data_IF_879766615619
#
_entry.id   IF_879766615619
#
_cell.length_a   1.000
_cell.length_b   1.000
_cell.length_c   1.000
_cell.angle_alpha   90.00
_cell.angle_beta   90.00
_cell.angle_gamma   90.00
#
_symmetry.space_group_name_H-M   'P 1'
#
loop_
_entity.id
_entity.type
_entity.pdbx_description
1 polymer ?
#
# COMPACT_ATOMS: atom_id res chain seq x y z
N UNK A 1 -3.73 9.45 17.61
CA UNK A 1 -4.26 10.16 17.36
C UNK A 1 -5.51 11.06 17.57
N UNK A 2 -6.28 11.91 18.43
CA UNK A 2 -7.59 12.21 18.64
C UNK A 2 -8.89 11.73 17.70
N UNK A 3 -9.80 11.58 18.43
CA UNK A 3 -11.19 11.44 17.56
C UNK A 3 -11.29 12.30 16.82
N UNK A 4 -10.97 13.37 16.72
CA UNK A 4 -11.20 14.86 15.93
C UNK A 4 -10.24 14.65 14.75
N UNK A 5 -9.01 13.85 15.03
CA UNK A 5 -7.98 14.19 13.96
C UNK A 5 -8.38 12.96 13.27
N UNK A 6 -8.64 12.20 13.91
CA UNK A 6 -9.03 11.09 12.97
C UNK A 6 -10.14 11.02 12.18
N UNK A 7 -11.23 11.96 12.12
CA UNK A 7 -12.40 12.21 11.48
C UNK A 7 -11.18 13.27 10.35
N UNK A 8 -10.60 14.01 10.93
CA UNK A 8 -11.09 15.19 9.55
C UNK A 8 -9.43 14.14 8.98
N UNK A 9 -8.41 13.58 9.21
CA UNK A 9 -8.01 12.58 8.47
C UNK A 9 -8.95 11.88 7.48
N UNK A 10 -9.79 11.34 7.74
CA UNK A 10 -10.37 9.74 7.20
C UNK A 10 -11.90 10.96 6.03
N UNK A 11 -12.15 11.98 6.59
CA UNK A 11 -12.98 13.34 5.93
C UNK A 11 -11.96 13.59 4.34
N UNK A 12 -10.73 14.16 4.91
CA UNK A 12 -9.88 14.91 3.88
C UNK A 12 -9.54 13.76 2.52
N UNK A 13 -9.24 12.61 3.03
CA UNK A 13 -8.78 11.65 2.33
C UNK A 13 -10.08 11.27 1.29
N UNK A 14 -11.41 10.63 2.05
CA UNK A 14 -11.97 10.37 1.47
C UNK A 14 -12.82 11.15 0.32
N UNK A 15 -12.75 12.68 0.93
CA UNK A 15 -12.98 13.64 -0.27
C UNK A 15 -12.36 13.77 -1.45
N UNK A 16 -10.89 13.28 -1.13
CA UNK A 16 -10.21 13.44 -2.75
C UNK A 16 -10.59 12.38 -3.67
N UNK A 17 -11.01 11.13 -2.93
CA UNK A 17 -11.48 9.88 -3.68
C UNK A 17 -12.88 9.96 -4.51
N UNK A 18 -13.40 10.63 -3.79
CA UNK A 18 -14.89 10.98 -4.06
C UNK A 18 -14.91 11.77 -4.90
N UNK A 19 -13.79 12.68 -5.35
CA UNK A 19 -13.53 13.82 -6.45
C UNK A 19 -13.22 13.22 -7.26
N UNK A 20 -12.51 12.44 -7.64
CA UNK A 20 -11.78 12.06 -8.68
C UNK A 20 -12.80 10.77 -9.64
N UNK A 21 -13.11 10.64 -11.05
CA UNK A 21 -13.85 9.54 -11.46
C UNK A 21 -13.39 9.02 -12.30
N UNK A 22 -13.59 7.63 -11.75
CA UNK A 22 -12.89 6.79 -13.53
C UNK A 22 -14.50 6.53 -14.27
N UNK A 23 -14.01 7.26 -15.21
CA UNK A 23 -15.57 7.45 -15.90
C UNK A 23 -16.75 6.22 -16.49
N UNK A 24 -17.25 5.13 -15.55
CA UNK A 24 -18.12 4.61 -15.61
C UNK A 24 -18.80 4.55 -15.06
N UNK A 25 -20.37 4.64 -14.51
CA UNK A 25 -20.95 4.49 -13.47
C UNK A 25 -21.50 3.03 -13.79
N UNK A 26 -21.93 2.82 -12.24
CA UNK A 26 -22.22 1.49 -11.77
C UNK A 26 -23.40 1.56 -11.02
N UNK A 27 -23.81 0.79 -11.07
CA UNK A 27 -25.47 0.18 -10.83
C UNK A 27 -25.83 0.48 -9.53
N UNK A 28 -27.23 0.25 -9.51
CA UNK A 28 -28.15 0.95 -8.37
C UNK A 28 -28.27 -0.01 -7.17
N UNK A 29 -28.19 0.63 -5.99
CA UNK A 29 -28.25 0.26 -4.39
C UNK A 29 -29.32 -0.51 -4.33
N UNK A 30 -29.11 -1.66 -3.90
CA UNK A 30 -30.40 -2.48 -3.02
C UNK A 30 -30.80 -1.60 -2.19
N UNK A 31 -32.09 -1.80 -1.95
CA UNK A 31 -32.43 -1.12 -0.40
C UNK A 31 -32.25 -2.25 0.55
N UNK A 32 -31.54 -1.57 2.02
CA UNK A 32 -31.94 -2.45 2.98
C UNK A 32 -33.19 -2.87 3.71
N UNK A 33 -33.91 -3.66 4.33
CA UNK A 33 -34.73 -3.96 5.19
C UNK A 33 -34.47 -3.57 6.64
N UNK A 34 -35.36 -2.27 6.55
CA UNK A 34 -35.22 -1.29 8.23
C UNK A 34 -35.35 -2.17 9.41
N UNK A 35 -36.11 -3.12 9.51
CA UNK A 35 -36.38 -3.39 10.60
C UNK A 35 -35.00 -4.53 10.72
N UNK A 36 -34.37 -5.35 9.95
CA UNK A 36 -33.47 -5.81 9.86
C UNK A 36 -32.09 -5.43 10.61
N UNK A 37 -32.12 -3.66 9.82
CA UNK A 37 -30.81 -2.67 10.58
C UNK A 37 -31.20 -2.51 11.86
N UNK A 38 -32.37 -2.15 11.94
CA UNK A 38 -32.85 -1.82 13.64
C UNK A 38 -31.98 -2.92 14.64
N UNK A 39 -32.37 -4.32 14.60
CA UNK A 39 -32.33 -5.12 14.73
C UNK A 39 -30.41 -5.24 15.11
N UNK A 40 -29.70 -5.31 13.82
CA UNK A 40 -28.56 -5.36 13.82
C UNK A 40 -27.38 -3.81 14.70
N UNK A 41 -28.09 -2.75 14.18
CA UNK A 41 -28.14 -1.29 15.38
C UNK A 41 -28.12 -1.78 16.38
N UNK A 42 -29.17 -2.00 17.42
CA UNK A 42 -29.45 -2.54 18.80
C UNK A 42 -28.69 -3.54 19.59
N UNK A 43 -27.66 -4.90 18.89
CA UNK A 43 -27.16 -5.19 19.17
C UNK A 43 -26.04 -5.02 19.30
N UNK A 44 -25.52 -4.19 17.91
CA UNK A 44 -23.97 -3.85 18.09
C UNK A 44 -23.78 -2.60 19.09
N UNK A 45 -24.90 -1.69 19.12
CA UNK A 45 -25.06 -0.29 20.37
C UNK A 45 -24.86 -0.96 21.23
N UNK A 46 -25.22 -2.15 22.12
CA UNK A 46 -25.29 -2.76 23.36
C UNK A 46 -23.92 -3.35 22.98
N UNK A 47 -23.57 -3.87 22.52
CA UNK A 47 -21.93 -4.60 22.79
C UNK A 47 -20.93 -3.35 22.59
N UNK A 48 -21.09 -2.08 21.72
CA UNK A 48 -20.20 -1.17 21.77
C UNK A 48 -20.46 -0.27 23.56
N UNK A 49 -21.57 -0.59 24.10
CA UNK A 49 -21.33 -0.03 25.30
C UNK A 49 -20.93 -0.93 25.88
N UNK A 50 -21.08 -1.68 26.09
CA UNK A 50 -20.46 -2.83 27.10
C UNK A 50 -18.87 -3.16 26.87
N UNK A 51 -18.28 -2.88 25.66
CA UNK A 51 -16.66 -2.56 25.58
C UNK A 51 -16.35 -1.46 26.20
N UNK A 52 -16.50 -0.13 26.57
CA UNK A 52 -16.33 1.26 26.66
C UNK A 52 -15.81 1.72 25.31
N UNK A 53 -15.50 0.96 24.31
CA UNK A 53 -14.79 1.47 23.28
C UNK A 53 -15.08 2.96 22.80
N UNK A 54 -14.03 3.70 22.01
CA UNK A 54 -14.31 4.96 21.62
C UNK A 54 -14.63 4.78 20.14
N UNK A 55 -14.22 4.17 19.71
CA UNK A 55 -14.76 3.66 17.74
C UNK A 55 -15.95 2.62 17.85
N UNK A 56 -16.82 2.59 16.88
CA UNK A 56 -17.67 2.00 15.95
C UNK A 56 -17.05 1.78 14.85
N UNK A 57 -16.50 0.72 14.00
CA UNK A 57 -16.42 0.70 12.48
C UNK A 57 -17.76 0.07 12.18
N UNK A 58 -18.04 0.77 11.19
CA UNK A 58 -19.59 -0.17 10.32
C UNK A 58 -18.58 -0.67 8.96
N UNK A 59 -18.52 -1.71 8.78
CA UNK A 59 -17.86 -2.26 7.54
C UNK A 59 -19.07 -2.25 6.27
N UNK A 60 -19.28 -1.37 5.30
CA UNK A 60 -20.88 -1.38 4.35
C UNK A 60 -21.09 -0.33 4.81
N UNK A 61 -21.41 0.70 3.88
CA UNK A 61 -22.10 2.03 4.14
C UNK A 61 -23.13 1.49 3.58
N UNK A 62 -23.71 0.45 2.52
CA UNK A 62 -25.09 -0.19 2.20
C UNK A 62 -26.11 1.26 1.19
N UNK A 63 -27.09 1.06 2.15
CA UNK A 63 -28.32 2.57 1.63
C UNK A 63 -28.03 3.55 2.39
N UNK A 64 -27.30 3.28 3.50
CA UNK A 64 -27.25 4.12 4.60
C UNK A 64 -28.13 3.81 5.78
N UNK A 65 -29.13 3.00 5.64
CA UNK A 65 -30.12 2.87 6.66
C UNK A 65 -29.37 2.22 8.27
N UNK A 66 -28.79 1.45 7.90
CA UNK A 66 -27.91 1.14 9.14
C UNK A 66 -27.27 1.85 10.06
N UNK A 67 -26.39 2.64 8.92
CA UNK A 67 -25.62 3.76 9.77
C UNK A 67 -26.37 4.66 10.52
N UNK A 68 -27.43 5.42 9.74
CA UNK A 68 -28.31 6.22 10.47
C UNK A 68 -28.71 5.66 11.34
N UNK A 69 -29.72 4.25 12.03
CA UNK A 69 -30.11 3.47 13.09
C UNK A 69 -28.69 3.70 14.05
N UNK A 70 -27.52 3.31 13.76
CA UNK A 70 -26.58 3.50 14.50
C UNK A 70 -25.95 4.74 15.38
N UNK A 71 -26.24 5.34 14.25
CA UNK A 71 -25.72 7.09 15.33
C UNK A 71 -27.00 7.66 15.87
N UNK A 72 -28.30 7.04 15.80
CA UNK A 72 -29.32 7.40 16.60
C UNK A 72 -28.59 6.66 18.26
N UNK A 73 -28.59 5.64 18.04
CA UNK A 73 -28.13 4.65 19.50
C UNK A 73 -27.04 4.64 19.80
N UNK A 74 -25.65 5.42 19.26
CA UNK A 74 -24.28 5.82 19.74
C UNK A 74 -25.17 7.10 20.86
N UNK A 75 -24.20 7.36 22.06
CA UNK A 75 -23.62 8.40 22.91
C UNK A 75 -23.25 9.64 21.81
N UNK A 76 -23.68 10.53 22.30
CA UNK A 76 -22.88 11.87 21.42
C UNK A 76 -21.19 11.88 21.22
N UNK A 77 -20.63 11.29 22.71
CA UNK A 77 -19.32 10.92 22.46
C UNK A 77 -18.52 9.91 21.99
N UNK A 78 -19.13 9.21 21.07
CA UNK A 78 -18.89 7.95 20.57
C UNK A 78 -18.80 8.23 19.04
N UNK A 79 -17.63 7.57 18.27
CA UNK A 79 -17.54 8.07 17.01
C UNK A 79 -18.12 6.33 16.03
N UNK A 80 -18.69 7.30 15.12
CA UNK A 80 -19.15 5.96 14.52
C UNK A 80 -18.29 6.09 12.84
N UNK A 81 -17.19 5.25 12.68
CA UNK A 81 -16.59 5.35 11.17
C UNK A 81 -17.04 4.12 10.47
N UNK A 82 -17.46 4.47 9.28
CA UNK A 82 -17.86 3.80 8.04
C UNK A 82 -16.70 3.49 7.04
N UNK A 83 -16.56 2.38 6.73
CA UNK A 83 -15.70 1.63 5.84
C UNK A 83 -16.03 1.46 4.49
N UNK A 84 -15.92 1.78 2.97
CA UNK A 84 -16.42 1.57 2.40
C UNK A 84 -15.91 0.97 0.71
N UNK A 85 -15.44 0.03 -0.16
CA UNK A 85 -14.79 -0.07 -0.96
C UNK A 85 -15.51 0.28 -2.46
N UNK A 86 -16.71 0.68 -2.53
CA UNK A 86 -17.32 0.79 -3.11
C UNK A 86 -17.62 2.47 -3.60
N UNK A 87 -16.80 3.04 -3.83
CA UNK A 87 -16.65 4.83 -4.04
C UNK A 87 -17.67 5.23 -4.68
N UNK A 88 -18.26 4.48 -5.85
CA UNK A 88 -19.36 5.32 -6.56
C UNK A 88 -20.97 4.88 -5.35
N UNK A 89 -20.87 3.81 -4.97
CA UNK A 89 -22.15 3.80 -3.63
C UNK A 89 -22.09 5.38 -2.63
N UNK A 90 -20.39 5.17 -2.21
CA UNK A 90 -19.64 5.87 -0.75
C UNK A 90 -20.33 7.29 -2.12
N UNK A 91 -19.99 7.69 -3.06
CA UNK A 91 -20.47 9.08 -4.01
C UNK A 91 -22.15 9.62 -3.79
N UNK A 92 -22.23 8.68 -4.08
CA UNK A 92 -24.48 8.04 -4.03
C UNK A 92 -24.57 8.81 -2.74
N UNK A 93 -24.33 7.93 -1.69
CA UNK A 93 -24.85 7.65 -0.24
C UNK A 93 -24.99 8.50 0.88
N UNK A 94 -23.37 9.05 0.78
CA UNK A 94 -22.81 8.95 1.81
C UNK A 94 -23.45 11.17 2.00
N UNK A 95 -23.51 12.06 0.44
CA UNK A 95 -24.24 13.45 0.89
C UNK A 95 -25.25 13.20 1.75
N UNK A 96 -25.85 12.21 1.57
CA UNK A 96 -27.29 11.98 1.84
C UNK A 96 -27.97 11.80 3.59
N UNK A 97 -26.50 10.72 3.57
CA UNK A 97 -26.49 10.48 5.36
C UNK A 97 -25.90 11.31 6.19
N UNK A 98 -25.07 11.98 5.46
CA UNK A 98 -24.14 12.72 6.25
C UNK A 98 -24.90 14.14 6.33
N UNK A 99 -26.01 14.52 5.42
CA UNK A 99 -27.09 15.74 5.98
C UNK A 99 -28.45 14.91 6.81
N UNK A 100 -28.60 13.97 6.77
CA UNK A 100 -29.56 13.80 7.82
C UNK A 100 -29.25 13.33 9.56
N UNK A 101 -27.58 12.59 9.56
CA UNK A 101 -27.34 12.36 10.48
C UNK A 101 -26.43 13.86 11.75
N UNK A 102 -26.17 14.63 9.97
CA UNK A 102 -25.06 15.62 10.97
C UNK A 102 -23.80 15.16 10.64
N UNK A 103 -22.64 16.11 11.13
CA UNK A 103 -21.50 15.84 11.18
C UNK A 103 -20.55 15.11 11.98
N UNK A 104 -21.31 15.19 13.55
CA UNK A 104 -20.63 15.12 14.53
C UNK A 104 -20.48 13.75 14.62
N UNK A 105 -19.40 13.14 14.99
CA UNK A 105 -18.70 11.89 15.33
C UNK A 105 -19.09 10.87 14.42
N UNK A 106 -19.83 11.07 13.03
CA UNK A 106 -19.98 10.43 11.52
C UNK A 106 -18.80 10.96 10.72
N UNK A 107 -17.75 9.93 10.83
CA UNK A 107 -16.74 9.64 9.29
C UNK A 107 -16.97 8.36 8.12
N UNK A 108 -16.98 8.72 7.32
CA UNK A 108 -16.81 7.92 5.97
C UNK A 108 -14.91 7.72 5.67
N UNK A 109 -14.51 6.49 5.43
CA UNK A 109 -13.46 6.18 5.07
C UNK A 109 -13.08 5.20 3.84
N UNK A 110 -13.77 6.25 2.68
CA UNK A 110 -14.27 5.36 1.15
C UNK A 110 -12.75 4.90 0.70
N UNK A 111 -11.92 3.71 -0.23
CA UNK A 111 -11.03 3.79 -1.28
C UNK A 111 -11.53 1.98 -1.64
N UNK A 112 -11.14 2.07 -2.71
CA UNK A 112 -11.50 0.55 -3.41
C UNK A 112 -10.07 -0.61 -3.11
N UNK A 113 -9.40 0.31 -2.43
CA UNK A 113 -8.33 -0.40 -1.82
C UNK A 113 -8.57 -0.64 -0.27
N UNK A 114 -8.41 -1.79 0.08
CA UNK A 114 -8.54 -2.66 2.06
C UNK A 114 -7.15 -2.14 2.25
N UNK A 115 -6.30 -1.91 1.19
CA UNK A 115 -5.03 -1.48 2.27
C UNK A 115 -4.68 -0.11 2.62
N UNK A 116 -5.46 0.86 1.83
CA UNK A 116 -5.93 2.15 2.11
C UNK A 116 -6.44 2.31 3.34
N UNK A 117 -7.81 1.72 3.58
CA UNK A 117 -8.63 1.79 3.99
C UNK A 117 -7.55 1.32 5.66
N UNK A 118 -7.01 0.14 5.68
CA UNK A 118 -6.16 -0.53 6.60
C UNK A 118 -5.41 0.39 7.43
N UNK A 119 -4.15 0.82 6.70
CA UNK A 119 -3.37 1.89 7.02
C UNK A 119 -3.93 2.70 7.04
N UNK A 120 -4.78 4.14 7.31
CA UNK A 120 -5.49 4.81 7.63
C UNK A 120 -6.27 4.27 8.88
N UNK A 121 -6.73 3.81 9.41
CA UNK A 121 -7.46 2.89 10.33
C UNK A 121 -6.38 2.56 11.45
N UNK A 122 -5.59 1.87 11.02
CA UNK A 122 -4.15 1.48 11.85
C UNK A 122 -3.66 2.86 12.18
N UNK A 123 -3.30 3.11 11.52
CA UNK A 123 -2.54 4.51 11.42
C UNK A 123 -2.63 5.51 12.51
N UNK A 124 -4.49 5.74 12.36
CA UNK A 124 -4.88 6.28 13.57
C UNK A 124 -5.34 5.92 15.21
N UNK A 125 -4.96 4.83 15.18
CA UNK A 125 -4.53 4.04 16.52
C UNK A 125 -5.13 3.37 16.17
N UNK A 126 -6.16 3.20 16.00
CA UNK A 126 -7.37 1.98 16.22
C UNK A 126 -7.06 0.07 15.72
N UNK A 127 -7.43 -0.38 16.74
CA UNK A 127 -7.34 -1.49 17.02
C UNK A 127 -8.57 -2.44 17.30
N UNK A 128 -8.48 -4.08 17.44
CA UNK A 128 -9.47 -4.76 17.72
C UNK A 128 -9.68 -4.76 19.63
N UNK A 129 -8.18 -4.07 20.20
CA UNK A 129 -9.25 -3.56 21.88
C UNK A 129 -9.71 -2.04 22.05
N UNK A 130 -9.40 -1.79 20.90
CA UNK A 130 -10.35 -0.38 21.21
C UNK A 130 -11.27 -0.13 20.34
N UNK A 131 -11.65 -0.89 19.34
CA UNK A 131 -12.86 -0.78 18.20
C UNK A 131 -13.95 -1.81 18.36
N UNK A 132 -15.61 -1.20 18.58
CA UNK A 132 -16.44 -2.63 17.76
C UNK A 132 -16.39 -3.09 16.73
N UNK A 133 -16.50 -3.57 15.85
CA UNK A 133 -16.93 -3.95 14.86
C UNK A 133 -18.01 -4.51 14.39
N UNK A 134 -18.83 -3.57 13.30
CA UNK A 134 -20.72 -3.69 13.17
C UNK A 134 -20.03 -4.13 11.74
N UNK A 135 -20.84 -4.87 11.09
CA UNK A 135 -20.91 -5.90 9.39
C UNK A 135 -22.52 -5.15 8.85
N UNK A 136 -22.08 -4.62 8.26
CA UNK A 136 -23.62 -4.14 7.06
C UNK A 136 -24.05 -5.70 6.22
N UNK A 137 -25.07 -6.20 6.50
CA UNK A 137 -25.35 -7.58 5.61
C UNK A 137 -24.97 -7.36 3.90
N UNK A 138 -24.76 -5.97 3.61
CA UNK A 138 -24.88 -5.47 1.98
C UNK A 138 -23.06 -5.38 1.88
N UNK A 139 -22.54 -5.53 3.48
CA UNK A 139 -20.80 -4.94 2.68
C UNK A 139 -20.47 -5.95 1.90
N UNK A 140 -19.16 -5.73 0.63
CA UNK A 140 -18.77 -6.33 -0.08
C UNK A 140 -17.71 -7.37 0.87
N UNK A 141 -17.45 -8.64 -0.19
CA UNK A 141 -16.48 -9.78 0.42
C UNK A 141 -14.72 -9.05 0.59
N UNK A 142 -14.57 -7.86 -0.12
CA UNK A 142 -13.61 -7.14 0.17
C UNK A 142 -12.99 -6.78 1.92
N UNK A 143 -14.69 -6.27 2.18
CA UNK A 143 -14.39 -5.47 3.57
C UNK A 143 -14.45 -6.70 4.40
N UNK A 144 -14.64 -7.57 4.23
CA UNK A 144 -14.42 -8.99 4.80
C UNK A 144 -12.96 -9.70 5.13
N UNK A 145 -12.26 -9.23 3.84
CA UNK A 145 -10.77 -10.12 3.89
C UNK A 145 -10.05 -8.64 4.54
N UNK A 146 -10.64 -7.49 4.55
CA UNK A 146 -10.06 -6.10 5.58
C UNK A 146 -10.22 -6.26 7.33
N UNK A 147 -11.76 -6.86 7.38
CA UNK A 147 -11.67 -7.53 8.74
C UNK A 147 -10.79 -8.92 9.22
N UNK A 148 -10.48 -9.39 8.56
CA UNK A 148 -9.68 -10.41 8.98
C UNK A 148 -8.02 -9.62 8.83
N UNK A 149 -7.88 -9.02 7.74
CA UNK A 149 -6.62 -8.31 7.91
C UNK A 149 -6.77 -7.70 9.35
N UNK A 150 -7.29 -6.55 9.77
CA UNK A 150 -7.59 -5.70 10.35
C UNK A 150 -7.63 -6.47 12.10
N UNK A 151 -7.96 -7.84 12.46
CA UNK A 151 -8.06 -8.43 13.48
C UNK A 151 -6.78 -9.51 13.59
N UNK A 152 -6.42 -10.18 12.81
CA UNK A 152 -5.59 -11.30 12.88
C UNK A 152 -3.77 -10.56 12.49
N UNK A 153 -3.73 -9.46 11.99
CA UNK A 153 -2.39 -8.54 11.73
C UNK A 153 -1.91 -8.28 12.91
N UNK A 154 -0.39 -8.93 13.19
CA UNK A 154 0.00 -8.48 15.22
C UNK A 154 0.88 -7.18 14.09
N UNK A 155 1.44 -6.78 15.18
CA UNK A 155 2.15 -5.27 15.60
C UNK A 155 3.56 -5.81 16.10
N UNK A 156 4.66 -5.87 15.36
CA UNK A 156 6.03 -6.04 16.21
C UNK A 156 6.85 -4.78 16.13
N UNK A 157 7.24 -4.83 17.46
CA UNK A 157 7.92 -3.05 17.44
C UNK A 157 9.74 -3.95 17.04
N UNK A 158 10.24 -3.09 16.40
CA UNK A 158 11.66 -4.03 15.95
C UNK A 158 12.60 -3.46 17.41
N UNK A 159 13.25 -4.17 17.67
CA UNK A 159 14.28 -3.84 18.14
C UNK A 159 15.25 -3.22 18.03
N UNK A 160 15.54 -2.53 19.06
CA UNK A 160 17.23 -2.05 18.51
C UNK A 160 18.52 -2.89 18.41
N UNK A 161 18.57 -3.38 17.04
CA UNK A 161 19.69 -4.21 16.39
C UNK A 161 21.13 -4.05 16.32
N UNK A 162 21.54 -5.00 16.71
CA UNK A 162 23.77 -4.23 17.38
C UNK A 162 24.34 -5.79 15.83
N UNK A 163 23.60 -6.42 15.29
CA UNK A 163 23.71 -6.93 14.13
C UNK A 163 23.11 -7.73 13.52
N UNK A 164 23.00 -7.27 12.02
CA UNK A 164 22.28 -7.54 11.12
C UNK A 164 22.63 -8.03 10.32
N UNK A 165 21.50 -9.28 9.62
CA UNK A 165 22.21 -9.88 8.83
C UNK A 165 22.41 -9.23 7.28
N UNK A 166 23.87 -9.82 6.18
CA UNK A 166 24.10 -9.84 5.15
C UNK A 166 22.87 -9.09 4.31
N UNK A 167 23.11 -7.82 3.80
CA UNK A 167 22.04 -7.71 2.93
C UNK A 167 22.68 -7.07 1.71
N UNK A 168 22.20 -7.85 0.33
CA UNK A 168 22.19 -7.54 -0.98
C UNK A 168 21.10 -6.81 -1.48
N UNK A 169 22.26 -5.48 -2.19
CA UNK A 169 20.65 -4.40 -2.88
C UNK A 169 20.76 -5.14 -4.27
N UNK A 170 19.91 -5.88 -5.04
CA UNK A 170 19.79 -5.48 -6.07
C UNK A 170 18.90 -4.86 -7.04
N UNK A 171 19.25 -4.74 -8.63
CA UNK A 171 18.34 -3.61 -9.40
C UNK A 171 18.93 -4.03 -10.92
N UNK A 172 17.86 -3.83 -11.59
CA UNK A 172 17.63 -4.26 -13.04
C UNK A 172 17.68 -2.18 -13.49
N UNK A 173 18.63 -1.89 -14.34
CA UNK A 173 18.91 -0.56 -14.29
C UNK A 173 19.10 -0.55 -16.11
N UNK A 174 18.57 0.27 -16.82
CA UNK A 174 18.81 0.49 -18.21
C UNK A 174 20.13 1.82 -18.22
N UNK A 175 20.95 2.06 -18.78
CA UNK A 175 22.02 2.77 -18.95
C UNK A 175 21.76 4.22 -18.92
N UNK A 176 20.29 4.61 -19.91
CA UNK A 176 19.82 6.14 -20.19
C UNK A 176 19.10 6.24 -18.79
N UNK A 177 18.72 5.28 -18.01
CA UNK A 177 18.03 5.83 -16.71
C UNK A 177 17.85 7.34 -16.00
N UNK A 178 17.76 8.06 -16.41
CA UNK A 178 17.65 9.57 -15.40
C UNK A 178 18.10 9.19 -13.90
N UNK A 179 19.32 10.10 -13.33
CA UNK A 179 19.32 10.43 -12.16
C UNK A 179 20.10 9.27 -11.45
N UNK A 180 20.76 8.50 -12.47
CA UNK A 180 21.38 7.16 -11.47
C UNK A 180 22.76 7.64 -10.33
N UNK A 181 23.46 9.12 -10.46
CA UNK A 181 24.06 9.34 -9.41
C UNK A 181 23.19 9.15 -8.00
N UNK A 182 22.20 10.03 -8.35
CA UNK A 182 21.08 10.16 -6.99
C UNK A 182 20.36 8.82 -6.46
N UNK A 183 20.48 7.68 -7.42
CA UNK A 183 19.94 6.19 -6.81
C UNK A 183 21.30 5.70 -6.33
N UNK A 184 22.17 5.82 -6.59
CA UNK A 184 23.55 5.04 -6.17
C UNK A 184 23.81 5.95 -4.95
N UNK A 185 23.94 6.96 -4.79
CA UNK A 185 24.27 7.65 -3.78
C UNK A 185 23.35 7.49 -2.23
N UNK A 186 22.25 7.06 -3.16
CA UNK A 186 21.00 6.48 -1.51
C UNK A 186 22.18 5.24 -0.84
N UNK A 187 22.69 4.61 -1.49
CA UNK A 187 23.52 3.41 -0.95
C UNK A 187 24.08 3.41 0.29
N UNK A 188 23.90 2.89 1.58
CA UNK A 188 24.68 2.97 2.74
C UNK A 188 25.51 2.20 2.75
N UNK A 189 27.21 2.41 2.86
CA UNK A 189 28.42 1.39 3.54
C UNK A 189 28.23 -0.19 3.81
N UNK A 190 27.01 0.31 5.00
CA UNK A 190 27.18 -1.21 5.60
C UNK A 190 26.57 -2.39 4.68
N UNK A 191 25.90 -1.70 3.56
CA UNK A 191 25.37 -2.91 2.68
C UNK A 191 26.64 -4.00 2.48
N UNK A 192 26.52 -5.06 2.46
CA UNK A 192 27.20 -5.91 1.92
C UNK A 192 27.51 -5.92 0.26
N UNK A 193 26.75 -5.48 -0.84
CA UNK A 193 27.11 -5.10 -2.14
C UNK A 193 25.75 -4.78 -2.38
N UNK A 194 26.03 -4.08 -3.72
CA UNK A 194 24.87 -3.57 -4.69
C UNK A 194 25.17 -4.49 -5.73
N UNK A 195 24.02 -5.20 -6.25
CA UNK A 195 23.79 -5.95 -7.39
C UNK A 195 23.52 -5.47 -8.42
N UNK A 196 24.03 -4.74 -9.32
CA UNK A 196 23.30 -4.31 -10.85
C UNK A 196 23.68 -5.39 -12.38
N UNK A 197 22.63 -5.44 -12.74
CA UNK A 197 21.92 -6.35 -13.58
C UNK A 197 21.37 -4.65 -14.80
N UNK A 198 22.56 -4.79 -15.52
CA UNK A 198 22.67 -3.61 -17.10
C UNK A 198 21.12 -4.10 -18.14
N UNK A 199 20.37 -3.58 -18.64
CA UNK A 199 19.73 -3.71 -19.82
C UNK A 199 20.97 -3.36 -20.72
N UNK A 200 21.25 -4.36 -21.59
CA UNK A 200 22.88 -3.84 -22.47
C UNK A 200 24.02 -3.60 -22.12
N UNK A 201 24.35 -2.86 -22.44
CA UNK A 201 25.74 -2.72 -21.97
C UNK A 201 26.00 -1.60 -20.51
N UNK A 202 27.03 -1.75 -19.83
CA UNK A 202 27.10 -1.20 -18.31
C UNK A 202 27.72 0.54 -19.12
N UNK A 203 27.26 1.39 -18.37
CA UNK A 203 27.71 2.90 -19.11
C UNK A 203 29.16 2.98 -18.58
N UNK A 204 30.13 3.53 -18.86
CA UNK A 204 31.64 3.91 -18.59
C UNK A 204 31.72 4.92 -17.46
N UNK A 205 31.09 5.81 -16.97
CA UNK A 205 30.57 6.26 -15.63
C UNK A 205 30.68 5.73 -14.15
N UNK A 206 31.57 6.44 -13.82
CA UNK A 206 31.47 5.33 -12.30
C UNK A 206 30.64 6.41 -11.66
N UNK A 207 29.61 5.80 -10.69
CA UNK A 207 28.78 6.03 -9.85
C UNK A 207 29.37 6.56 -8.62
N UNK A 208 28.78 7.13 -7.53
CA UNK A 208 28.86 7.32 -6.20
C UNK A 208 28.32 6.67 -5.20
N UNK A 209 28.59 4.63 -5.63
CA UNK A 209 28.33 3.97 -4.24
C UNK A 209 29.31 3.59 -3.63
N UNK A 210 28.69 3.93 -2.64
CA UNK A 210 29.71 3.84 -0.83
C UNK A 210 29.58 2.00 -0.64
N UNK A 211 28.71 1.31 -0.86
CA UNK A 211 28.74 -0.17 -0.95
C UNK A 211 29.61 -0.74 -2.11
N UNK A 212 30.21 -2.22 -1.96
CA UNK A 212 30.73 -2.44 -2.64
C UNK A 212 30.03 -2.89 -4.07
N UNK A 213 30.24 -2.70 -5.35
CA UNK A 213 29.42 -2.96 -6.65
C UNK A 213 29.94 -3.88 -7.49
N UNK A 214 28.79 -4.65 -7.33
CA UNK A 214 29.05 -6.06 -8.07
C UNK A 214 27.78 -6.24 -10.05
N UNK A 215 28.70 -5.85 -10.83
CA UNK A 215 27.65 -5.56 -12.19
C UNK A 215 27.74 -6.92 -12.87
N UNK A 216 27.05 -6.81 -13.90
CA UNK A 216 26.84 -7.57 -15.01
C UNK A 216 26.05 -6.69 -15.61
N UNK A 217 25.91 -7.64 -17.25
CA UNK A 217 24.96 -7.12 -18.59
C UNK A 217 24.56 -8.67 -19.12
N UNK A 218 22.85 -7.79 -18.85
CA UNK A 218 21.88 -8.70 -19.96
C UNK A 218 21.10 -7.94 -20.47
N UNK A 219 20.94 -7.80 -21.53
CA UNK A 219 19.81 -6.98 -22.46
C UNK A 219 18.61 -7.79 -21.81
N UNK A 220 17.43 -6.88 -21.93
CA UNK A 220 16.18 -6.84 -21.68
C UNK A 220 15.57 -7.81 -22.52
N UNK A 221 15.05 -9.06 -22.70
CA UNK A 221 14.21 -9.39 -23.74
C UNK A 221 12.82 -9.55 -23.88
N UNK A 222 11.99 -9.99 -23.90
CA UNK A 222 10.53 -9.76 -23.79
C UNK A 222 9.65 -9.79 -22.65
N UNK A 223 10.67 -10.86 -21.82
CA UNK A 223 10.50 -11.33 -20.29
C UNK A 223 11.39 -10.91 -19.18
N UNK A 224 10.06 -9.80 -18.33
CA UNK A 224 10.69 -9.79 -17.32
C UNK A 224 11.15 -10.27 -16.11
N UNK A 225 10.33 -11.64 -15.77
CA UNK A 225 10.43 -12.21 -14.82
C UNK A 225 11.99 -13.17 -15.20
N UNK A 226 12.85 -13.41 -16.39
CA UNK A 226 13.40 -13.93 -16.27
C UNK A 226 14.91 -13.00 -15.94
N UNK A 227 15.00 -11.99 -16.41
CA UNK A 227 15.62 -10.56 -16.06
C UNK A 227 15.80 -10.27 -14.17
N UNK A 228 14.34 -10.27 -13.92
CA UNK A 228 14.88 -10.46 -12.36
C UNK A 228 15.47 -11.28 -11.92
N UNK A 229 15.67 -13.12 -12.39
CA UNK A 229 15.62 -13.89 -12.09
C UNK A 229 17.27 -13.73 -12.12
N UNK A 230 17.92 -13.64 -12.97
CA UNK A 230 19.09 -12.65 -13.46
C UNK A 230 19.76 -12.10 -12.46
N UNK A 231 19.07 -10.62 -11.98
CA UNK A 231 19.48 -10.08 -11.49
C UNK A 231 19.56 -10.89 -9.60
N UNK A 232 18.70 -11.72 -9.23
CA UNK A 232 18.64 -11.78 -8.29
C UNK A 232 20.01 -13.23 -7.99
N UNK A 233 20.45 -13.91 -9.18
CA UNK A 233 21.48 -14.36 -9.23
C UNK A 233 22.80 -14.29 -9.00
N UNK A 234 22.88 -12.64 -8.98
CA UNK A 234 24.03 -12.07 -8.37
C UNK A 234 24.23 -12.07 -7.24
N UNK A 235 23.27 -11.36 -6.56
CA UNK A 235 23.38 -12.05 -4.87
C UNK A 235 23.89 -12.83 -4.03
N UNK A 236 24.91 -12.44 -3.21
CA UNK A 236 25.50 -13.65 -2.57
C UNK A 236 25.07 -13.47 -0.51
N UNK A 237 24.34 -12.55 -0.51
CA UNK A 237 23.74 -13.17 0.51
C UNK A 237 22.41 -13.75 1.67
N UNK A 238 22.03 -13.46 2.26
CA UNK A 238 20.58 -14.48 2.50
C UNK A 238 19.10 -13.49 2.30
N UNK A 239 19.22 -12.05 2.53
CA UNK A 239 18.64 -11.11 2.61
C UNK A 239 18.75 -10.21 1.18
N UNK A 240 18.00 -10.18 0.27
CA UNK A 240 17.57 -9.62 -0.89
C UNK A 240 16.77 -7.98 -1.19
N UNK A 241 17.21 -6.88 -1.18
CA UNK A 241 16.50 -6.09 -1.24
C UNK A 241 16.94 -5.25 -3.03
N UNK A 242 15.41 -5.36 -3.23
CA UNK A 242 15.69 -5.12 -5.19
C UNK A 242 14.46 -4.22 -5.48
N UNK A 243 15.30 -2.88 -5.53
CA UNK A 243 14.80 -1.52 -6.08
C UNK A 243 14.67 -1.71 -7.73
N UNK A 244 13.91 -0.68 -7.78
CA UNK A 244 13.64 -0.07 -9.31
C UNK A 244 14.77 1.08 -9.20
N UNK A 245 15.30 1.59 -10.40
CA UNK A 245 16.03 2.91 -10.74
C UNK A 245 15.28 4.36 -10.34
N UNK A 246 14.06 4.27 -10.29
CA UNK A 246 13.45 5.40 -9.92
C UNK A 246 13.20 5.45 -8.69
N UNK A 247 12.93 4.56 -7.66
CA UNK A 247 13.05 4.32 -6.67
C UNK A 247 13.73 4.37 -5.00
N UNK A 248 13.09 5.33 -4.16
CA UNK A 248 14.00 5.88 -3.49
C UNK A 248 13.65 5.15 -1.80
N UNK A 249 14.76 5.10 -1.27
CA UNK A 249 14.78 4.67 0.59
C UNK A 249 14.99 5.97 1.35
N UNK A 250 13.70 6.67 2.06
CA UNK A 250 14.75 7.84 3.12
C UNK A 250 15.59 6.88 3.64
N UNK A 251 16.29 8.40 4.25
CA UNK A 251 17.45 8.00 5.24
C UNK A 251 17.08 7.52 6.37
N UNK A 252 15.80 8.04 7.06
CA UNK A 252 15.03 7.06 8.22
C UNK A 252 14.87 5.47 7.86
N UNK A 253 14.62 5.37 6.64
CA UNK A 253 14.24 4.15 5.98
C UNK A 253 15.62 2.94 6.28
N UNK A 254 16.74 3.75 5.59
CA UNK A 254 17.82 3.17 5.25
C UNK A 254 18.17 2.93 6.91
N UNK A 255 18.66 3.44 7.83
CA UNK A 255 18.41 3.48 9.46
C UNK A 255 17.88 2.15 9.98
N UNK A 256 16.49 2.40 9.32
CA UNK A 256 15.89 0.87 10.51
C UNK A 256 15.88 -0.09 9.59
N UNK A 257 16.73 -0.66 8.37
CA UNK A 257 16.52 -1.64 8.21
C UNK A 257 17.15 -2.96 8.43
N UNK A 258 18.53 -2.62 9.21
CA UNK A 258 19.04 -3.98 9.96
C UNK A 258 18.04 -4.35 11.06
N UNK A 259 17.25 -3.62 11.17
CA UNK A 259 16.48 -4.03 12.66
C UNK A 259 15.35 -4.59 11.81
N UNK A 260 15.24 -4.22 10.85
CA UNK A 260 13.86 -5.24 9.86
C UNK A 260 14.64 -6.60 9.51
N UNK A 261 15.95 -6.99 9.19
CA UNK A 261 16.86 -7.73 8.56
C UNK A 261 17.04 -8.62 9.62
N UNK A 262 17.26 -8.24 11.59
CA UNK A 262 17.37 -9.03 12.61
C UNK A 262 16.06 -9.58 12.91
N UNK A 263 14.59 -9.09 12.46
CA UNK A 263 13.68 -9.34 12.50
C UNK A 263 13.34 -11.46 12.15
N UNK A 264 12.88 -12.31 12.94
CA UNK A 264 13.41 -13.84 12.62
C UNK A 264 11.84 -14.44 12.21
N UNK A 265 11.32 -13.71 12.11
CA UNK A 265 10.02 -14.08 11.54
C UNK A 265 9.81 -14.34 10.12
N UNK A 266 9.63 -12.87 9.27
CA UNK A 266 9.56 -12.43 7.93
C UNK A 266 10.29 -13.22 6.94
N UNK A 267 9.90 -13.47 5.63
CA UNK A 267 10.54 -14.28 4.72
C UNK A 267 10.54 -13.72 4.06
N UNK A 268 9.55 -12.40 3.70
CA UNK A 268 9.28 -11.09 2.69
C UNK A 268 8.69 -9.72 3.46
N UNK A 269 9.56 -8.61 3.13
CA UNK A 269 8.54 -7.45 3.60
C UNK A 269 8.34 -6.60 2.36
N UNK A 270 6.93 -6.42 2.45
CA UNK A 270 6.35 -5.32 1.42
C UNK A 270 6.51 -4.01 2.68
N UNK A 271 6.39 -2.97 1.48
CA UNK A 271 6.84 -1.25 1.76
C UNK A 271 5.74 -0.71 0.89
N UNK A 272 5.08 0.61 1.69
CA UNK A 272 3.99 0.78 0.87
C UNK A 272 5.16 1.80 0.12
N UNK A 273 4.76 1.77 -1.31
CA UNK A 273 5.11 3.42 -2.37
C UNK A 273 4.18 4.22 -2.44
N UNK A 274 4.77 5.61 -2.65
CA UNK A 274 4.69 6.99 -2.41
C UNK A 274 5.07 7.35 -3.88
N UNK A 275 4.09 6.91 -4.56
CA UNK A 275 4.55 7.99 -6.28
C UNK A 275 3.91 9.61 -6.20
N UNK A 276 4.85 9.97 -6.54
CA UNK A 276 4.81 11.63 -6.99
C UNK A 276 4.18 12.05 -7.97
N UNK A 277 3.27 12.62 -8.07
CA UNK A 277 2.36 13.52 -8.49
C UNK A 277 2.50 15.22 -9.06
N UNK A 278 2.81 15.51 -9.92
CA UNK A 278 3.61 16.36 -10.60
C UNK A 278 4.83 17.22 -9.69
N UNK A 279 4.81 17.41 -8.82
CA UNK A 279 5.99 17.89 -7.99
C UNK A 279 6.25 16.63 -7.03
N UNK A 280 7.18 16.65 -6.15
CA UNK A 280 7.82 16.26 -4.91
C UNK A 280 6.91 16.57 -3.70
N UNK A 281 5.97 17.51 -3.76
CA UNK A 281 5.45 17.50 -2.61
C UNK A 281 4.04 16.96 -2.18
N UNK A 282 3.54 16.75 -3.54
CA UNK A 282 2.52 15.79 -3.65
C UNK A 282 1.94 13.79 -4.04
N UNK A 283 1.47 13.39 -3.05
CA UNK A 283 1.47 11.95 -3.87
C UNK A 283 0.03 11.84 -4.48
N UNK A 284 0.28 10.69 -5.10
CA UNK A 284 -0.85 10.54 -5.95
C UNK A 284 -1.43 9.72 -4.33
N UNK A 285 -3.03 9.12 -4.19
CA UNK A 285 -3.91 8.48 -3.49
C UNK A 285 -4.65 8.08 -3.97
N UNK A 286 -5.81 7.16 -3.45
CA UNK A 286 -6.76 6.79 -3.88
C UNK A 286 -6.56 5.42 -4.85
N UNK A 287 -8.05 4.56 -5.26
CA UNK A 287 -7.99 3.77 -6.03
C UNK A 287 -6.65 2.41 -5.99
N UNK A 288 -6.21 2.50 -5.11
CA UNK A 288 -5.01 1.43 -4.97
C UNK A 288 -3.93 1.93 -5.38
N UNK A 289 -3.97 3.29 -5.71
CA UNK A 289 -2.59 4.04 -5.96
C UNK A 289 -1.51 4.31 -4.70
N UNK A 290 -1.85 4.65 -3.28
CA UNK A 290 -1.83 4.72 -2.53
C UNK A 290 -2.27 3.41 -1.51
N UNK A 291 -2.10 2.85 -0.77
CA UNK A 291 -0.51 2.05 -0.28
C UNK A 291 -0.59 1.38 -1.82
N UNK A 292 0.50 1.63 -2.66
CA UNK A 292 0.68 0.77 -3.40
C UNK A 292 2.10 -0.21 -2.96
N UNK A 293 1.60 -1.48 -2.55
CA UNK A 293 2.05 -2.18 -1.48
C UNK A 293 3.34 -2.78 -2.66
N UNK A 294 4.37 -2.76 -2.26
CA UNK A 294 5.63 -3.83 -3.13
C UNK A 294 6.29 -4.37 -2.06
N UNK A 295 6.60 -5.84 -2.55
CA UNK A 295 7.46 -6.85 -2.00
C UNK A 295 8.45 -6.58 -2.66
N UNK A 296 9.65 -5.95 -1.28
CA UNK A 296 10.85 -5.62 -2.09
C UNK A 296 12.05 -6.31 -1.06
N UNK A 297 11.89 -6.83 0.07
CA UNK A 297 12.99 -7.19 0.30
C UNK A 297 12.58 -8.55 0.50
N UNK A 298 13.69 -9.79 0.53
CA UNK A 298 12.83 -11.00 0.54
C UNK A 298 14.13 -11.64 0.42
N UNK A 299 13.53 -13.08 1.77
CA UNK A 299 14.84 -14.22 2.14
C UNK A 299 15.24 -14.92 0.94
N UNK A 300 16.20 -14.96 0.27
CA UNK A 300 16.18 -16.00 -0.67
C UNK A 300 16.81 -16.98 -0.53
N UNK A 301 16.19 -17.95 -1.32
CA UNK A 301 16.50 -19.41 -1.30
C UNK A 301 16.22 -20.29 -2.40
N UNK A 302 16.61 -21.58 -3.06
CA UNK A 302 16.74 -22.21 -4.02
C UNK A 302 15.22 -22.49 -4.92
N UNK A 303 14.42 -21.89 -3.95
CA UNK A 303 12.90 -22.02 -4.66
C UNK A 303 12.53 -20.69 -4.96
N UNK A 304 13.25 -19.46 -4.77
CA UNK A 304 12.59 -18.11 -4.95
C UNK A 304 13.05 -17.91 -5.98
N UNK A 305 11.98 -17.84 -7.20
CA UNK A 305 11.95 -17.52 -8.28
C UNK A 305 10.72 -16.30 -9.07
N UNK A 306 11.15 -15.37 -9.84
CA UNK A 306 10.23 -14.81 -10.47
C UNK A 306 9.41 -15.32 -11.47
N UNK A 307 8.04 -15.74 -11.93
CA UNK A 307 7.48 -15.92 -12.76
C UNK A 307 6.45 -15.15 -13.48
N UNK A 308 6.57 -15.33 -14.83
CA UNK A 308 5.24 -14.78 -16.00
C UNK A 308 6.89 -13.65 -16.68
N UNK A 309 6.13 -13.15 -17.70
CA UNK A 309 7.07 -12.38 -18.87
C UNK A 309 6.67 -10.82 -18.56
N UNK A 310 5.68 -10.23 -17.87
CA UNK A 310 4.84 -9.24 -17.75
C UNK A 310 4.23 -9.47 -16.49
N UNK A 311 4.03 -8.40 -15.43
CA UNK A 311 3.32 -8.56 -14.13
C UNK A 311 4.08 -9.79 -13.33
N UNK A 312 5.05 -10.20 -12.95
CA UNK A 312 6.18 -10.84 -12.67
C UNK A 312 5.71 -11.60 -11.48
N UNK A 313 5.17 -12.72 -10.83
CA UNK A 313 4.90 -13.07 -9.42
C UNK A 313 6.28 -13.73 -8.81
N UNK A 314 6.25 -13.25 -7.52
CA UNK A 314 7.44 -13.74 -6.60
C UNK A 314 7.07 -14.93 -6.04
N UNK A 315 7.55 -16.54 -6.61
CA UNK A 315 6.88 -18.09 -6.17
C UNK A 315 8.22 -18.38 -5.13
N UNK A 316 8.02 -19.48 -4.75
CA UNK A 316 8.58 -19.83 -3.91
C UNK A 316 9.26 -19.22 -2.07
N UNK A 317 8.33 -18.46 -1.94
CA UNK A 317 8.91 -17.82 -1.03
C UNK A 317 8.51 -18.36 0.06
N UNK A 318 9.21 -18.47 1.41
CA UNK A 318 9.15 -18.95 2.57
C UNK A 318 9.09 -18.28 3.29
N UNK A 319 7.86 -18.61 4.47
CA UNK A 319 7.70 -17.57 6.19
C UNK A 319 6.47 -16.83 5.74
N UNK A 320 6.43 -15.59 6.81
CA UNK A 320 5.15 -15.03 6.22
C UNK A 320 5.67 -13.65 6.18
N UNK A 321 4.87 -12.56 5.58
CA UNK A 321 5.05 -11.50 5.49
C UNK A 321 5.04 -10.55 5.85
N UNK A 322 5.54 -9.60 6.40
CA UNK A 322 5.59 -8.72 6.98
C UNK A 322 5.42 -7.13 5.46
N UNK A 323 4.73 -5.90 6.97
CA UNK A 323 4.35 -4.75 6.00
C UNK A 323 5.49 -3.59 7.23
N UNK A 324 6.33 -3.10 6.45
CA UNK A 324 6.85 -2.05 7.20
C UNK A 324 6.54 -0.52 6.60
N UNK A 325 4.91 -0.38 7.20
CA UNK A 325 4.15 0.59 6.93
C UNK A 325 4.83 2.27 7.25
N UNK A 326 5.82 2.46 8.16
CA UNK A 326 6.45 2.98 8.50
C UNK A 326 7.88 3.63 7.46
N UNK A 327 7.94 2.65 6.57
CA UNK A 327 9.45 2.72 5.52
C UNK A 327 8.48 2.45 3.74
N UNK A 328 8.22 3.99 3.83
CA UNK A 328 7.79 3.86 2.35
C UNK A 328 9.06 4.22 0.97
N UNK A 329 8.61 3.51 0.01
CA UNK A 329 9.51 3.79 -1.11
C UNK A 329 9.13 4.64 -2.00
N UNK A 330 10.08 5.57 -1.99
CA UNK A 330 9.87 6.90 -2.88
C UNK A 330 9.89 6.68 -4.41
N UNK A 331 8.82 6.88 -5.16
CA UNK A 331 8.68 6.82 -6.13
C UNK A 331 8.51 7.94 -7.47
N UNK A 332 9.72 8.26 -7.91
CA UNK A 332 10.07 9.58 -9.07
C UNK A 332 9.65 9.23 -10.41
N UNK A 333 8.78 8.33 -10.76
CA UNK A 333 8.91 7.81 -12.48
C UNK A 333 7.97 9.24 -12.80
N UNK A 334 6.92 10.15 -12.09
CA UNK A 334 6.20 10.92 -12.97
C UNK A 334 7.02 12.60 -12.58
N UNK A 335 7.97 12.60 -11.92
CA UNK A 335 8.64 14.17 -11.78
C UNK A 335 9.87 13.84 -12.03
N UNK A 336 10.47 12.33 -12.78
CA UNK A 336 12.04 12.64 -13.38
C UNK A 336 12.04 12.46 -14.14
N UNK A 337 10.98 11.70 -15.24
CA UNK A 337 10.99 10.97 -16.35
C UNK A 337 9.68 11.95 -17.64
N UNK A 338 10.02 12.66 -18.75
CA UNK A 338 9.55 12.99 -19.11
C UNK A 338 8.46 12.29 -19.70
N UNK A 339 6.95 12.65 -20.53
CA UNK A 339 6.62 12.33 -20.79
C UNK A 339 6.08 11.17 -22.25
N UNK A 340 7.34 11.22 -22.59
CA UNK A 340 7.93 10.50 -24.00
C UNK A 340 8.25 9.38 -23.56
N UNK A 341 9.52 9.49 -22.16
CA UNK A 341 9.68 8.38 -21.67
C UNK A 341 9.22 7.11 -20.82
N UNK A 342 8.06 8.12 -20.03
CA UNK A 342 6.65 7.48 -19.71
C UNK A 342 5.87 6.32 -20.88
N UNK A 343 5.43 7.05 -22.07
CA UNK A 343 5.22 6.43 -23.09
C UNK A 343 5.76 5.58 -23.95
N UNK A 344 6.87 5.37 -23.90
CA UNK A 344 7.82 4.59 -24.57
C UNK A 344 7.69 3.18 -23.58
N UNK A 345 7.86 3.44 -22.57
CA UNK A 345 7.70 2.11 -21.52
C UNK A 345 6.48 1.43 -21.11
N UNK A 346 5.74 2.57 -21.49
CA UNK A 346 3.97 1.79 -21.54
C UNK A 346 3.93 0.99 -22.66
N UNK A 347 4.41 0.93 -23.95
CA UNK A 347 4.34 0.86 -25.29
C UNK A 347 4.87 -0.81 -25.04
N UNK A 348 6.35 -0.50 -24.10
CA UNK A 348 6.63 -1.67 -24.09
C UNK A 348 6.32 -2.71 -23.31
N UNK A 349 5.46 -2.11 -22.17
CA UNK A 349 5.01 -2.96 -21.05
C UNK A 349 3.64 -3.60 -22.01
N UNK A 350 3.16 -2.59 -22.83
CA UNK A 350 1.68 -3.41 -23.81
C UNK A 350 2.13 -4.38 -24.35
N UNK A 351 3.32 -4.16 -25.55
CA UNK A 351 4.32 -5.07 -26.39
C UNK A 351 4.11 -6.41 -25.40
N UNK A 352 4.83 -6.33 -23.97
CA UNK A 352 5.40 -7.46 -23.88
C UNK A 352 4.00 -8.33 -22.89
N UNK A 353 3.17 -7.42 -22.63
CA UNK A 353 1.81 -7.97 -22.12
C UNK A 353 0.69 -8.49 -23.03
N UNK A 354 1.18 -8.10 -24.50
CA UNK A 354 0.11 -8.71 -25.75
C UNK A 354 -1.27 -7.76 -25.84
N UNK A 355 -1.28 -7.06 -25.41
CA UNK A 355 -2.46 -6.30 -25.11
C UNK A 355 -2.26 -4.87 -24.66
N UNK A 356 -3.29 -3.91 -25.18
CA UNK A 356 -3.18 -2.55 -25.09
C UNK A 356 -3.81 -2.44 -23.16
N UNK A 357 -3.36 -2.56 -22.36
CA UNK A 357 -3.69 -2.37 -20.66
C UNK A 357 -3.41 -0.74 -20.05
N UNK A 358 -2.31 -0.76 -20.49
CA UNK A 358 -1.53 0.61 -19.81
C UNK A 358 -1.77 1.79 -20.44
N UNK A 359 -2.82 2.89 -19.77
CA UNK A 359 -3.00 3.95 -20.42
C UNK A 359 -2.24 5.16 -19.58
N UNK A 360 -1.71 6.56 -19.64
CA UNK A 360 -1.03 7.54 -19.25
C UNK A 360 -2.62 8.16 -18.65
N UNK A 361 -3.01 8.04 -17.61
CA UNK A 361 -3.88 9.36 -17.37
C UNK A 361 -3.74 10.47 -16.52
N UNK A 362 -4.31 11.94 -16.82
CA UNK A 362 -3.96 13.12 -16.05
C UNK A 362 -4.74 13.15 -15.31
N UNK A 363 -4.03 14.06 -14.38
CA UNK A 363 -4.76 14.38 -13.00
C UNK A 363 -5.44 13.45 -12.07
N UNK A 364 -4.54 12.56 -11.61
CA UNK A 364 -4.57 11.49 -10.33
C UNK A 364 -4.75 11.82 -9.28
N UNK A 365 -6.02 11.41 -8.32
CA UNK A 365 -6.39 12.05 -6.91
C UNK A 365 -5.08 12.02 -6.07
N UNK A 366 -4.56 13.38 -5.35
CA UNK A 366 -3.43 13.21 -4.99
C UNK A 366 -3.70 14.21 -3.34
N UNK A 367 -2.37 13.85 -2.23
CA UNK A 367 -2.39 14.43 -1.51
C UNK A 367 -1.15 15.26 -0.60
N UNK A 368 -1.03 16.55 -0.42
CA UNK A 368 0.15 16.61 0.30
C UNK A 368 0.63 15.99 1.15
N UNK A 369 2.07 15.01 0.37
CA UNK A 369 3.02 14.28 1.56
C UNK A 369 2.92 14.25 2.67
N UNK A 370 2.91 15.88 3.25
CA UNK A 370 2.82 16.23 4.69
C UNK A 370 1.00 15.33 5.66
N UNK A 371 0.40 15.36 4.54
CA UNK A 371 -1.05 13.98 5.10
C UNK A 371 -0.03 12.92 5.70
N UNK A 372 0.85 12.17 4.86
CA UNK A 372 1.55 10.94 4.83
C UNK A 372 2.26 10.59 6.31
N UNK A 373 2.91 11.79 6.66
CA UNK A 373 3.73 12.39 7.50
C UNK A 373 3.29 10.93 8.62
N UNK A 374 2.34 11.64 9.57
CA UNK A 374 1.54 10.96 10.53
C UNK A 374 1.63 9.33 10.31
N UNK A 375 1.11 8.90 9.37
CA UNK A 375 1.54 7.08 8.81
C UNK A 375 2.65 7.02 9.16
N UNK A 376 3.72 7.72 8.62
CA UNK A 376 4.82 7.00 8.89
C UNK A 376 5.25 7.42 9.87
N UNK A 377 4.92 8.70 10.92
CA UNK A 377 5.32 8.16 12.36
C UNK A 377 4.64 7.45 13.02
N UNK A 378 3.57 6.88 12.56
CA UNK A 378 2.40 6.14 13.65
C UNK A 378 3.29 4.15 13.61
N UNK A 379 3.92 4.11 12.54
CA UNK A 379 4.48 2.69 12.07
C UNK A 379 5.88 2.63 12.34
N UNK A 380 6.63 4.19 12.91
CA UNK A 380 7.79 4.19 12.98
C UNK A 380 8.68 3.10 13.69
N UNK A 381 9.65 2.68 13.47
CA UNK A 381 10.33 1.37 14.51
C UNK A 381 9.15 -0.18 14.28
N UNK A 382 7.85 -0.46 13.63
CA UNK A 382 7.16 -1.54 13.43
C UNK A 382 6.97 -2.39 12.26
N UNK A 383 6.87 -3.29 12.29
CA UNK A 383 6.33 -4.54 11.51
C UNK A 383 5.28 -4.71 11.59
N UNK A 384 4.00 -4.72 10.89
CA UNK A 384 2.84 -5.49 10.52
C UNK A 384 3.05 -6.68 10.10
N UNK A 385 3.12 -7.69 10.74
CA UNK A 385 3.05 -9.28 10.48
C UNK A 385 1.59 -9.43 10.14
N UNK A 386 1.79 -9.84 8.96
CA UNK A 386 0.27 -10.41 7.99
C UNK A 386 -0.16 -11.64 7.98
N UNK A 387 -1.58 -12.24 8.27
CA UNK A 387 -1.70 -13.39 8.12
C UNK A 387 -1.52 -14.27 7.07
N UNK A 388 -1.27 -15.73 7.33
CA UNK A 388 -0.66 -16.19 6.53
C UNK A 388 -1.56 -16.53 5.24
N UNK A 389 -2.48 -16.24 4.88
CA UNK A 389 -3.68 -16.59 4.05
C UNK A 389 -4.29 -15.08 3.36
N UNK A 390 -3.93 -14.23 3.71
CA UNK A 390 -3.90 -12.20 2.56
C UNK A 390 -3.22 -12.78 1.34
N UNK A 391 -4.11 -12.66 0.37
CA UNK A 391 -4.03 -13.06 -1.34
C UNK A 391 -2.73 -12.01 -1.43
N UNK A 392 -2.15 -11.42 -0.64
CA UNK A 392 -0.97 -10.21 -0.15
C UNK A 392 0.07 -10.93 -1.15
N UNK A 393 0.42 -12.46 -0.92
CA UNK A 393 1.23 -12.97 -1.45
C UNK A 393 1.90 -13.09 -2.75
N UNK A 394 0.27 -13.36 -3.51
CA UNK A 394 -0.26 -13.67 -5.16
C UNK A 394 0.05 -12.23 -5.94
N UNK A 395 -0.15 -11.10 -5.34
CA UNK A 395 -0.17 -10.06 -6.23
C UNK A 395 0.48 -8.91 -5.68
N UNK A 396 1.66 -8.77 -5.81
CA UNK A 396 2.76 -8.31 -6.17
C UNK A 396 2.84 -7.36 -7.68
N UNK A 397 1.37 -7.35 -8.24
CA UNK A 397 1.36 -6.78 -9.72
C UNK A 397 0.64 -5.74 -9.21
N UNK A 398 1.50 -4.60 -9.80
CA UNK A 398 0.76 -3.20 -9.53
C UNK A 398 -0.71 -3.13 -9.25
N UNK A 399 -1.07 -1.65 -8.45
CA UNK A 399 -2.49 -1.60 -8.25
C UNK A 399 -2.18 -0.57 -9.59
N UNK A 400 -1.83 -1.08 -10.73
CA UNK A 400 -2.36 -0.79 -12.16
C UNK A 400 -3.12 -1.77 -12.30
N UNK A 401 -3.37 -2.89 -12.31
CA UNK A 401 -3.81 -3.91 -12.78
C UNK A 401 -5.47 -3.96 -12.24
N UNK A 402 -5.70 -2.78 -10.76
CA UNK A 402 -7.02 -2.82 -10.52
C UNK A 402 -7.66 -1.45 -11.28
N UNK A 403 -7.08 -0.47 -11.89
CA UNK A 403 -7.28 0.37 -13.19
C UNK A 403 -7.88 -0.44 -14.04
N UNK A 404 -7.47 -1.42 -14.78
CA UNK A 404 -7.69 -1.83 -16.16
C UNK A 404 -8.73 -2.97 -15.80
N UNK A 405 -9.12 -3.81 -15.10
CA UNK A 405 -10.64 -4.04 -14.75
C UNK A 405 -11.77 -3.74 -14.38
#
# INVERSE_FOLDING_TARGET
>A
MTPDAAHECFERYTREVLAWRLGRPHASTSSEDGELAGCVADRAARVHAAGKRPWLLLLGLGDGTLARALREKLPSDRSLIILETDVERARQVWPKLREACGAQRLALLADSSIWALFLLVRGAGMDGENCTLCRNPASSPNLLTWQRLFLESRIARLAPGTVSSPLSVACMIHPEEPDLEDFFGQMPSWLHEVCVLWDGAAPSAAFPCRAPLRQSCRPLGAHFGEQRNAMLALCRTEWCLYLDADERLSTRSWELLPQVLAAPEPGGVLFPRQTFEGDEAHLRMGYGLWPDLQLRLVRINAALRFEGAVHETLAGLKGPLALAAGMPLLHYSHVRKDRRSLQRRLELFNRAAGEERHRLSENYPSLPRAFFHHMDAAFAERLIMLPRHTGAARRTASAQDAFNA
#
